data_IF_370097172932
#
_entry.id   IF_370097172932
#
_cell.length_a   1.000
_cell.length_b   1.000
_cell.length_c   1.000
_cell.angle_alpha   90.00
_cell.angle_beta   90.00
_cell.angle_gamma   90.00
#
_symmetry.space_group_name_H-M   'P 1'
#
loop_
_entity.id
_entity.type
_entity.pdbx_description
1 polymer ?
#
# COMPACT_ATOMS: atom_id res chain seq x y z
N UNK A 1 12.19 -29.67 -18.32
CA UNK A 1 10.89 -28.50 -18.54
C UNK A 1 10.50 -27.71 -17.50
N UNK A 2 10.36 -28.99 -16.32
CA UNK A 2 9.96 -28.13 -15.24
C UNK A 2 10.93 -27.03 -14.15
N UNK A 3 11.96 -27.62 -14.59
CA UNK A 3 12.80 -26.51 -13.70
C UNK A 3 12.91 -25.29 -14.60
N UNK A 4 12.75 -25.20 -15.49
CA UNK A 4 12.81 -23.97 -16.80
C UNK A 4 11.51 -23.04 -16.33
N UNK A 5 10.39 -23.56 -16.25
CA UNK A 5 9.45 -22.90 -15.53
C UNK A 5 9.08 -22.43 -14.41
N UNK A 6 9.69 -22.48 -12.92
CA UNK A 6 9.97 -22.47 -11.83
C UNK A 6 10.76 -21.02 -11.80
N UNK A 7 11.98 -21.22 -12.45
CA UNK A 7 13.25 -20.42 -13.02
C UNK A 7 12.21 -18.80 -13.37
N UNK A 8 11.61 -19.46 -14.42
CA UNK A 8 10.79 -17.92 -15.41
C UNK A 8 10.37 -17.27 -14.42
N UNK A 9 9.28 -18.25 -13.36
CA UNK A 9 8.56 -17.51 -12.58
C UNK A 9 9.30 -16.48 -11.84
N UNK A 10 10.16 -17.56 -10.86
CA UNK A 10 10.99 -16.68 -9.88
C UNK A 10 11.79 -15.38 -10.43
N UNK A 11 11.64 -15.46 -11.41
CA UNK A 11 12.52 -14.50 -12.25
C UNK A 11 11.83 -12.88 -12.81
N UNK A 12 10.38 -13.48 -12.55
CA UNK A 12 9.36 -12.64 -13.25
C UNK A 12 8.66 -11.85 -11.03
N UNK A 13 9.00 -13.34 -10.72
CA UNK A 13 8.46 -12.47 -9.26
C UNK A 13 9.31 -11.21 -8.75
N UNK A 14 10.87 -11.57 -8.98
CA UNK A 14 11.88 -10.36 -8.77
C UNK A 14 11.74 -9.00 -9.63
N UNK A 15 11.62 -9.30 -11.17
CA UNK A 15 11.00 -8.23 -11.82
C UNK A 15 10.40 -7.68 -11.19
N UNK A 16 8.72 -8.06 -10.62
CA UNK A 16 7.98 -7.45 -10.08
C UNK A 16 7.90 -7.16 -9.02
N UNK A 17 8.67 -7.16 -7.99
CA UNK A 17 9.44 -6.74 -6.74
C UNK A 17 10.21 -5.89 -6.72
N UNK A 18 10.80 -5.64 -7.96
CA UNK A 18 11.84 -4.54 -7.70
C UNK A 18 11.02 -3.37 -8.66
N UNK A 19 10.02 -3.68 -9.68
CA UNK A 19 8.84 -3.20 -10.47
C UNK A 19 8.02 -2.05 -9.32
N UNK A 20 7.57 -2.79 -8.43
CA UNK A 20 6.69 -2.20 -7.30
C UNK A 20 7.51 -1.37 -6.15
N UNK A 21 8.78 -1.47 -6.01
CA UNK A 21 9.22 -0.57 -5.27
C UNK A 21 9.58 0.92 -5.61
N UNK A 22 10.29 0.56 -7.35
CA UNK A 22 10.27 2.09 -8.21
C UNK A 22 9.10 2.60 -8.57
N UNK A 23 7.60 2.05 -8.48
CA UNK A 23 6.66 2.76 -8.98
C UNK A 23 6.08 3.75 -7.52
N UNK A 24 6.26 2.82 -6.77
CA UNK A 24 6.24 3.30 -5.32
C UNK A 24 7.12 4.67 -5.11
N UNK A 25 8.39 4.08 -5.62
CA UNK A 25 9.33 5.65 -5.31
C UNK A 25 8.99 6.97 -5.66
N UNK A 26 8.64 6.88 -7.28
CA UNK A 26 9.21 7.67 -8.45
C UNK A 26 7.45 7.83 -9.09
N UNK A 27 6.37 7.18 -9.20
CA UNK A 27 5.65 6.79 -9.85
C UNK A 27 5.50 6.09 -10.78
N UNK A 28 4.64 5.76 -11.79
CA UNK A 28 4.37 4.52 -12.70
C UNK A 28 5.19 5.66 -13.79
N UNK A 29 4.35 6.75 -14.10
CA UNK A 29 5.45 7.31 -15.33
C UNK A 29 6.68 7.31 -15.19
N UNK A 30 7.42 7.88 -14.65
CA UNK A 30 8.98 8.12 -14.18
C UNK A 30 9.69 6.99 -14.13
N UNK A 31 9.43 5.32 -14.21
CA UNK A 31 9.94 4.30 -13.67
C UNK A 31 10.48 3.64 -15.65
N UNK A 32 11.68 3.33 -15.68
CA UNK A 32 12.71 3.00 -16.96
C UNK A 32 12.58 1.53 -16.45
N UNK A 33 12.02 0.40 -17.70
CA UNK A 33 12.21 -0.62 -18.18
C UNK A 33 13.53 -1.22 -17.81
N UNK A 34 14.37 -0.56 -17.88
CA UNK A 34 15.95 -1.04 -18.21
C UNK A 34 16.62 -0.70 -16.66
N UNK A 35 15.87 -0.03 -16.15
CA UNK A 35 16.56 0.18 -14.54
C UNK A 35 15.72 -0.71 -13.67
N UNK A 36 14.38 -1.31 -13.86
CA UNK A 36 14.06 -2.21 -13.18
C UNK A 36 15.12 -3.44 -13.46
N UNK A 37 15.07 -3.81 -15.11
CA UNK A 37 15.39 -5.15 -15.21
C UNK A 37 16.66 -5.14 -14.69
N UNK A 38 18.07 -4.15 -14.36
CA UNK A 38 19.45 -4.50 -13.85
C UNK A 38 19.07 -4.48 -12.51
N UNK A 39 17.88 -4.15 -11.70
CA UNK A 39 17.94 -4.33 -10.48
C UNK A 39 17.74 -5.55 -10.28
N UNK A 40 16.89 -6.74 -11.27
CA UNK A 40 16.40 -7.69 -10.98
C UNK A 40 17.77 -8.98 -11.66
N UNK A 41 18.94 -7.90 -12.00
CA UNK A 41 19.63 -8.67 -12.42
C UNK A 41 19.64 -9.24 -13.90
N UNK A 42 19.34 -8.74 -14.70
CA UNK A 42 18.47 -8.88 -15.89
C UNK A 42 18.75 -7.83 -16.77
N UNK A 43 18.97 -8.52 -18.13
CA UNK A 43 19.25 -7.60 -19.59
C UNK A 43 18.03 -6.90 -19.62
N UNK A 44 17.92 -5.73 -20.66
CA UNK A 44 16.51 -5.36 -20.81
C UNK A 44 16.11 -6.30 -22.14
N UNK A 45 16.76 -6.58 -22.56
CA UNK A 45 16.40 -7.58 -24.08
C UNK A 45 15.76 -8.86 -23.75
N UNK A 46 15.56 -8.70 -21.78
CA UNK A 46 15.45 -10.10 -21.51
C UNK A 46 13.57 -9.86 -21.11
N UNK A 47 13.60 -8.06 -21.17
CA UNK A 47 11.84 -8.00 -20.48
C UNK A 47 10.59 -8.32 -21.56
N UNK A 48 10.42 -8.56 -22.57
CA UNK A 48 9.68 -9.10 -23.30
C UNK A 48 9.28 -10.60 -23.46
N UNK A 49 10.12 -11.17 -22.59
CA UNK A 49 10.33 -12.51 -22.40
C UNK A 49 9.29 -12.67 -20.85
N UNK A 50 8.94 -11.94 -20.58
CA UNK A 50 7.85 -11.82 -18.91
C UNK A 50 6.94 -10.95 -19.01
N UNK A 51 6.73 -9.58 -19.70
CA UNK A 51 5.70 -8.37 -19.97
C UNK A 51 6.09 -8.36 -21.39
N UNK A 52 4.20 -8.29 -21.21
CA UNK A 52 4.14 -8.01 -23.06
C UNK A 52 4.22 -6.30 -23.29
N UNK A 53 4.38 -5.17 -22.33
CA UNK A 53 4.41 -4.13 -22.47
C UNK A 53 4.87 -3.02 -21.03
N UNK A 54 5.37 -2.44 -20.54
CA UNK A 54 5.52 -1.48 -19.72
C UNK A 54 3.88 -1.14 -18.89
N UNK A 55 3.00 -1.10 -19.11
CA UNK A 55 1.87 -0.82 -19.00
C UNK A 55 1.49 -1.86 -18.29
N UNK A 56 1.27 -3.62 -18.79
CA UNK A 56 1.51 -4.77 -18.34
C UNK A 56 2.20 -5.00 -16.76
N UNK A 57 3.35 -4.20 -16.93
CA UNK A 57 4.55 -4.40 -15.75
C UNK A 57 3.52 -3.43 -15.03
N UNK A 58 3.39 -2.57 -14.83
CA UNK A 58 2.45 -1.94 -13.63
C UNK A 58 1.62 -2.10 -13.23
N UNK A 59 0.72 -2.48 -14.32
CA UNK A 59 -0.40 -3.17 -13.94
C UNK A 59 -0.44 -4.87 -12.70
N UNK A 60 0.33 -5.46 -13.16
CA UNK A 60 0.59 -6.72 -12.40
C UNK A 60 1.67 -6.15 -11.64
N UNK A 61 2.65 -5.30 -11.20
CA UNK A 61 3.05 -4.80 -9.97
C UNK A 61 1.86 -3.92 -9.06
N UNK A 62 0.87 -4.08 -9.48
CA UNK A 62 0.21 -2.84 -8.45
C UNK A 62 -0.19 -4.19 -7.21
N UNK A 63 -0.47 -5.38 -7.92
CA UNK A 63 -1.13 -6.52 -7.24
C UNK A 63 0.47 -7.22 -6.13
N UNK A 64 1.39 -6.82 -6.80
CA UNK A 64 2.21 -7.08 -5.89
C UNK A 64 2.47 -6.00 -4.84
N UNK A 65 2.22 -4.56 -4.90
CA UNK A 65 2.35 -3.82 -3.85
C UNK A 65 1.47 -3.86 -2.82
N UNK A 66 0.36 -4.29 -3.55
CA UNK A 66 -0.83 -4.79 -2.28
C UNK A 66 -0.84 -5.91 -1.52
N UNK A 67 0.01 -6.89 -1.88
CA UNK A 67 0.48 -7.93 -1.11
C UNK A 67 1.51 -8.01 -0.48
N UNK A 68 2.46 -7.43 -0.80
CA UNK A 68 3.53 -6.30 0.46
C UNK A 68 2.83 -5.82 1.62
N UNK A 69 1.88 -4.78 1.18
CA UNK A 69 1.33 -4.08 2.46
C UNK A 69 0.65 -4.98 3.00
N UNK A 70 -0.36 -5.71 2.42
CA UNK A 70 -0.70 -7.16 3.71
C UNK A 70 -0.24 -7.70 4.00
N UNK A 71 1.10 -7.98 3.88
CA UNK A 71 1.96 -9.39 4.31
C UNK A 71 2.64 -8.47 5.85
N UNK A 72 3.21 -7.11 5.69
CA UNK A 72 3.40 -6.29 6.28
C UNK A 72 2.57 -6.13 7.60
N UNK A 73 1.43 -5.99 7.44
CA UNK A 73 -0.05 -5.81 8.70
C UNK A 73 -0.34 -7.63 9.15
N UNK A 74 -0.21 -8.71 8.46
CA UNK A 74 -0.40 -9.80 8.78
C UNK A 74 -0.37 -9.98 10.17
N UNK A 75 0.61 -9.65 11.20
CA UNK A 75 0.57 -10.00 12.75
C UNK A 75 -0.04 -8.90 13.19
N UNK A 76 -0.47 -7.72 12.95
CA UNK A 76 -1.40 -6.89 13.72
C UNK A 76 -3.28 -7.72 13.62
N UNK A 77 -3.37 -8.34 12.58
CA UNK A 77 -4.69 -9.07 12.45
C UNK A 77 -4.81 -10.53 13.17
N UNK A 78 -3.45 -10.59 13.86
CA UNK A 78 -2.94 -11.46 14.66
C UNK A 78 -3.52 -11.21 16.66
N UNK A 79 -3.72 -9.93 16.30
CA UNK A 79 -4.43 -9.46 18.11
C UNK A 79 -5.05 -10.01 18.49
N UNK A 80 -6.48 -10.21 17.61
CA UNK A 80 -7.27 -11.17 18.29
C UNK A 80 -8.68 -10.38 19.12
N UNK A 81 -8.10 -9.43 19.61
CA UNK A 81 -8.92 -8.12 20.09
C UNK A 81 -9.38 -7.24 18.97
N UNK A 82 -10.87 -6.77 18.68
CA UNK A 82 -10.81 -5.60 17.56
C UNK A 82 -10.49 -4.33 17.89
N UNK A 83 -10.68 -3.99 18.96
CA UNK A 83 -10.23 -2.86 19.25
C UNK A 83 -8.49 -2.61 19.17
N UNK A 84 -8.03 -3.81 19.75
CA UNK A 84 -6.38 -3.44 19.74
C UNK A 84 -5.80 -3.87 18.24
N UNK A 85 -6.67 -4.19 17.33
CA UNK A 85 -6.08 -4.90 15.71
C UNK A 85 -6.55 -3.53 15.33
N UNK A 86 -7.16 -2.44 15.42
CA UNK A 86 -7.45 -1.18 14.99
C UNK A 86 -6.23 -0.30 15.11
N UNK A 87 -6.29 0.01 17.14
CA UNK A 87 -5.37 0.34 17.30
C UNK A 87 -3.98 0.01 16.64
N UNK A 88 -3.65 -0.77 16.32
CA UNK A 88 -1.79 -1.43 15.89
C UNK A 88 -1.71 -1.04 14.84
N UNK A 89 -3.45 -1.20 13.73
CA UNK A 89 -3.15 -0.26 11.92
C UNK A 89 -2.81 0.70 12.04
N UNK A 90 -3.79 1.56 13.13
CA UNK A 90 -3.66 2.98 13.28
C UNK A 90 -2.01 3.44 13.86
N UNK A 91 -1.57 2.81 14.30
CA UNK A 91 -0.04 2.88 15.07
C UNK A 91 1.01 3.06 14.22
N UNK A 92 0.09 1.47 12.98
CA UNK A 92 1.73 1.49 11.87
C UNK A 92 1.65 2.30 10.84
N UNK A 93 0.40 2.29 11.10
CA UNK A 93 -0.15 3.71 9.91
C UNK A 93 0.67 4.58 9.23
N UNK A 94 0.46 5.74 10.84
CA UNK A 94 0.59 6.78 10.79
C UNK A 94 1.39 7.24 11.76
N UNK A 95 2.36 6.06 11.89
CA UNK A 95 4.00 6.37 12.18
C UNK A 95 4.71 6.74 11.31
N UNK A 96 6.06 7.56 11.67
CA UNK A 96 6.76 8.55 11.06
C UNK A 96 7.52 7.23 10.14
N UNK A 97 7.95 5.99 10.72
CA UNK A 97 9.00 4.79 10.03
C UNK A 97 7.91 4.31 8.59
N UNK A 98 6.33 4.41 8.06
CA UNK A 98 5.50 4.31 7.63
C UNK A 98 5.84 5.28 5.98
N UNK A 99 5.73 6.63 7.09
CA UNK A 99 5.86 8.21 6.31
C UNK A 99 6.93 7.84 5.61
N UNK A 100 8.11 7.27 5.67
CA UNK A 100 9.33 7.96 5.46
C UNK A 100 10.03 6.76 4.34
N UNK A 101 9.53 5.71 4.78
CA UNK A 101 8.99 3.95 3.54
C UNK A 101 8.52 4.60 2.18
N UNK A 102 9.08 5.19 1.61
CA UNK A 102 7.90 5.28 0.32
C UNK A 102 7.81 4.41 -0.34
N UNK A 103 9.16 3.74 -0.98
CA UNK A 103 9.26 2.78 -1.62
C UNK A 103 8.87 0.92 -1.50
N UNK A 104 8.59 1.20 0.14
CA UNK A 104 7.89 -0.37 0.69
C UNK A 104 6.74 0.12 1.21
N UNK A 105 6.29 1.03 1.77
CA UNK A 105 4.98 1.75 2.27
C UNK A 105 3.45 1.22 1.64
N UNK A 106 2.43 1.50 2.27
CA UNK A 106 1.05 1.71 1.46
C UNK A 106 1.26 2.16 0.21
N UNK A 107 0.65 1.91 -1.15
CA UNK A 107 0.66 2.46 -2.42
C UNK A 107 -0.25 3.49 -2.52
N UNK A 108 -1.06 3.72 -1.49
CA UNK A 108 -2.47 4.28 -1.56
C UNK A 108 -1.92 5.88 -1.23
N UNK A 109 -1.28 6.43 -0.14
CA UNK A 109 -0.62 7.61 0.09
C UNK A 109 0.16 8.31 -1.40
N UNK A 110 0.85 7.67 -2.02
CA UNK A 110 1.52 7.92 -2.83
C UNK A 110 0.87 7.98 -3.97
N UNK A 111 0.41 6.65 -4.54
CA UNK A 111 0.51 5.99 -5.97
C UNK A 111 -1.53 6.55 -6.66
N UNK A 112 -2.32 7.00 -5.64
CA UNK A 112 -3.90 7.34 -5.70
C UNK A 112 -4.09 8.19 -6.97
N UNK A 113 -3.42 9.68 -6.83
CA UNK A 113 -3.33 10.59 -7.76
C UNK A 113 -2.86 10.16 -8.82
N UNK A 114 -1.84 9.10 -9.12
CA UNK A 114 -1.66 8.49 -10.47
C UNK A 114 -2.42 7.58 -10.88
N UNK A 115 -2.87 6.63 -10.11
CA UNK A 115 -3.70 5.66 -11.12
C UNK A 115 -4.98 6.02 -11.12
N UNK A 116 -5.33 7.35 -10.62
CA UNK A 116 -6.93 8.33 -11.21
C UNK A 116 -7.02 8.66 -12.36
N UNK A 117 -5.51 8.50 -13.14
CA UNK A 117 -5.30 9.37 -14.22
C UNK A 117 -5.00 8.14 -15.22
N UNK A 118 -5.05 6.83 -15.13
CA UNK A 118 -4.51 5.61 -15.61
C UNK A 118 -5.87 5.06 -16.70
N UNK A 119 -5.23 4.18 -17.37
CA UNK A 119 -6.47 3.52 -18.52
C UNK A 119 -7.17 2.68 -17.53
N UNK A 120 -8.29 2.28 -17.79
CA UNK A 120 -9.45 1.67 -17.00
C UNK A 120 -9.08 0.34 -16.46
N UNK A 121 -8.17 -0.62 -16.86
CA UNK A 121 -7.77 -1.91 -16.40
C UNK A 121 -6.63 -1.68 -15.49
N UNK A 122 -5.82 -0.95 -15.61
CA UNK A 122 -5.12 -0.54 -14.83
C UNK A 122 -5.66 0.85 -13.43
N UNK A 123 -6.51 1.26 -13.31
CA UNK A 123 -7.32 1.44 -12.26
C UNK A 123 -8.12 0.89 -11.58
N UNK A 124 -8.93 -0.17 -12.61
CA UNK A 124 -9.43 -1.32 -11.56
C UNK A 124 -8.25 -1.92 -10.55
N UNK A 125 -7.56 -2.40 -11.46
CA UNK A 125 -6.63 -3.19 -10.15
C UNK A 125 -6.15 -2.35 -9.22
N UNK A 126 -6.07 -1.52 -8.99
CA UNK A 126 -5.86 -0.56 -8.09
C UNK A 126 -6.90 -0.54 -7.08
N UNK A 127 -8.24 0.12 -8.04
CA UNK A 127 -9.58 -0.10 -6.79
C UNK A 127 -9.96 -1.45 -6.18
N UNK A 128 -9.36 -2.09 -7.02
CA UNK A 128 -9.18 -4.10 -5.98
C UNK A 128 -8.62 -3.71 -4.80
N UNK A 129 -7.71 -3.69 -4.80
CA UNK A 129 -6.44 -3.13 -3.48
C UNK A 129 -7.16 -2.45 -2.84
N UNK A 130 -7.49 -1.02 -2.96
CA UNK A 130 -8.43 -0.29 -2.08
C UNK A 130 -9.54 -1.04 -1.34
N UNK A 131 -10.38 -1.36 -1.87
CA UNK A 131 -11.86 -2.83 -1.49
C UNK A 131 -10.75 -3.55 -0.35
N UNK A 132 -10.07 -3.66 -1.17
CA UNK A 132 -9.10 -5.14 -0.01
C UNK A 132 -8.64 -4.43 1.29
N UNK A 133 -8.33 -3.42 1.03
CA UNK A 133 -7.83 -2.81 2.71
C UNK A 133 -9.10 -2.32 3.31
N UNK A 134 -10.06 -1.53 2.73
CA UNK A 134 -11.08 -1.12 3.45
C UNK A 134 -12.02 -2.51 3.78
N UNK A 135 -12.08 -3.65 3.16
CA UNK A 135 -13.13 -4.76 3.90
C UNK A 135 -11.99 -5.50 5.08
N UNK A 136 -10.86 -5.07 4.87
CA UNK A 136 -10.05 -5.78 6.11
C UNK A 136 -10.42 -4.55 7.53
N UNK A 137 -10.48 -3.29 7.24
CA UNK A 137 -10.73 -2.29 8.36
C UNK A 137 -12.06 -2.82 8.52
N UNK A 138 -13.03 -2.84 7.93
CA UNK A 138 -14.74 -3.37 8.00
C UNK A 138 -14.87 -4.45 9.27
N UNK A 139 -13.77 -5.50 9.04
CA UNK A 139 -14.61 -6.39 10.16
C UNK A 139 -14.21 -6.04 11.44
N UNK A 140 -13.27 -5.47 12.39
CA UNK A 140 -12.97 -5.48 13.93
C UNK A 140 -13.91 -3.95 13.85
N UNK A 141 -14.26 -3.21 12.99
CA UNK A 141 -15.64 -1.95 13.20
C UNK A 141 -16.84 -2.74 13.13
N UNK A 142 -17.14 -4.14 12.05
CA UNK A 142 -18.29 -4.38 12.74
C UNK A 142 -18.49 -5.23 14.23
N UNK A 143 -17.10 -5.97 14.42
CA UNK A 143 -17.13 -6.75 15.66
C UNK A 143 -17.17 -5.73 17.03
N UNK A 144 -17.07 -4.67 16.33
CA UNK A 144 -17.29 -2.75 17.89
C UNK A 144 -18.24 -2.76 17.63
N UNK A 145 -19.39 -2.82 16.80
CA UNK A 145 -20.70 -2.71 16.96
C UNK A 145 -20.96 -1.41 15.84
N UNK A 146 -20.37 -1.26 14.93
CA UNK A 146 -20.72 0.03 14.35
C UNK A 146 -21.32 -0.65 13.28
N UNK A 147 -22.66 0.11 13.33
CA UNK A 147 -23.95 -0.38 12.65
C UNK A 147 -23.81 -0.18 10.64
N UNK A 148 -22.69 0.78 10.11
CA UNK A 148 -22.51 1.00 8.44
C UNK A 148 -20.76 0.29 8.71
N UNK A 149 -20.05 -0.94 9.34
CA UNK A 149 -18.55 -0.98 9.20
C UNK A 149 -18.09 -0.71 8.03
N UNK A 150 -18.66 -0.71 6.92
CA UNK A 150 -18.25 -0.84 5.01
C UNK A 150 -18.00 1.16 5.21
N UNK A 151 -19.41 1.85 5.61
CA UNK A 151 -18.68 3.43 5.56
C UNK A 151 -17.92 4.00 6.46
N UNK A 152 -18.15 3.45 7.70
CA UNK A 152 -16.47 3.32 8.86
C UNK A 152 -15.35 3.35 8.37
N UNK A 153 -15.40 1.93 7.38
CA UNK A 153 -14.05 1.95 6.86
C UNK A 153 -13.51 2.30 6.55
N UNK A 154 -14.08 3.00 5.02
CA UNK A 154 -13.96 4.02 4.01
C UNK A 154 -13.24 5.41 4.48
N UNK A 155 -14.42 5.95 5.55
CA UNK A 155 -13.84 6.81 6.24
C UNK A 155 -12.21 6.80 7.05
N UNK A 156 -12.49 5.84 7.48
CA UNK A 156 -11.46 5.38 8.26
C UNK A 156 -9.68 5.61 7.20
N UNK A 157 -9.92 4.92 6.38
CA UNK A 157 -9.20 4.62 5.18
C UNK A 157 -8.61 6.22 4.96
N UNK A 158 -9.82 6.67 4.01
CA UNK A 158 -9.51 8.34 3.86
C UNK A 158 -8.27 8.91 4.89
N UNK A 159 -8.75 9.23 6.15
CA UNK A 159 -7.99 9.61 6.93
C UNK A 159 -6.89 8.95 6.90
N UNK A 160 -6.85 8.24 6.88
CA UNK A 160 -5.07 7.22 7.23
C UNK A 160 -4.28 7.84 6.08
N UNK A 161 -4.79 7.28 4.62
CA UNK A 161 -4.01 7.80 3.41
C UNK A 161 -3.77 9.34 3.05
N UNK A 162 -4.88 10.39 3.78
CA UNK A 162 -4.93 11.77 3.42
C UNK A 162 -3.73 12.40 4.58
N UNK A 163 -3.29 11.85 5.99
CA UNK A 163 -2.76 11.81 6.71
C UNK A 163 -1.19 11.86 6.49
N UNK A 164 -1.07 10.52 5.62
CA UNK A 164 0.13 10.54 5.79
C UNK A 164 0.68 10.84 3.83
N UNK A 165 -0.19 11.12 3.37
CA UNK A 165 -0.03 11.53 2.18
C UNK A 165 0.30 13.13 2.15
N UNK A 166 -0.85 13.71 3.10
CA UNK A 166 -0.10 14.91 3.11
C UNK A 166 1.27 15.41 3.96
N UNK A 167 1.43 15.01 5.45
CA UNK A 167 2.93 14.34 6.03
C UNK A 167 4.05 14.48 4.90
N UNK A 168 3.78 13.62 3.95
CA UNK A 168 5.07 13.32 3.03
C UNK A 168 5.48 14.73 1.89
N UNK A 169 4.27 15.51 1.57
CA UNK A 169 3.75 16.52 0.88
C UNK A 169 4.77 17.70 1.51
N UNK A 170 4.21 18.13 2.91
CA UNK A 170 5.13 19.26 3.76
C UNK A 170 6.02 19.07 3.84
N UNK A 171 6.83 20.13 3.79
CA UNK A 171 8.76 20.38 3.47
C UNK A 171 9.00 20.47 4.90
N UNK A 172 8.17 21.23 6.02
CA UNK A 172 8.64 21.62 7.17
C UNK A 172 8.43 19.74 8.43
N UNK A 173 9.66 19.63 9.12
CA UNK A 173 9.49 18.07 9.98
C UNK A 173 8.54 18.17 10.80
N UNK A 174 8.59 19.39 11.35
CA UNK A 174 8.19 19.77 12.60
C UNK A 174 6.34 19.67 12.53
N UNK A 175 6.07 20.11 11.17
CA UNK A 175 4.66 20.06 10.78
C UNK A 175 4.37 18.73 10.24
N UNK A 176 5.15 17.78 9.13
CA UNK A 176 4.77 16.99 9.05
C UNK A 176 4.57 15.94 9.98
N UNK A 177 5.54 15.57 11.38
CA UNK A 177 4.91 14.90 12.18
C UNK A 177 3.87 15.67 13.24
N UNK A 178 3.31 16.53 13.49
CA UNK A 178 2.14 16.99 14.17
C UNK A 178 1.00 16.51 13.19
N UNK A 179 1.27 16.82 11.60
CA UNK A 179 -0.05 16.06 10.68
C UNK A 179 -0.43 14.69 11.00
N UNK A 180 0.69 13.61 11.78
CA UNK A 180 0.58 12.29 11.65
C UNK A 180 0.49 12.19 13.14
N UNK A 181 0.19 12.99 14.18
CA UNK A 181 -0.09 12.90 15.58
C UNK A 181 -1.85 13.43 15.88
N UNK A 182 -2.26 14.50 15.00
CA UNK A 182 -3.25 14.78 15.18
C UNK A 182 -4.02 14.14 14.56
N UNK A 183 -3.69 13.70 13.20
CA UNK A 183 -4.64 12.75 12.29
C UNK A 183 -4.98 11.50 13.16
N UNK A 184 -3.24 10.92 13.99
CA UNK A 184 -3.63 9.60 14.81
C UNK A 184 -4.50 9.87 16.21
N UNK A 185 -4.57 10.70 16.75
CA UNK A 185 -5.47 11.21 17.88
C UNK A 185 -6.91 11.60 17.55
N UNK A 186 -7.11 11.88 16.34
CA UNK A 186 -8.61 12.27 16.17
C UNK A 186 -8.96 10.48 15.76
N UNK A 187 -8.06 10.36 15.34
CA UNK A 187 -8.67 8.70 14.53
C UNK A 187 -8.95 7.80 15.96
N UNK A 188 -8.08 7.98 17.02
CA UNK A 188 -8.22 7.33 18.37
C UNK A 188 -9.81 7.41 19.01
N UNK A 189 -9.63 8.96 19.14
CA UNK A 189 -10.81 9.62 19.99
C UNK A 189 -11.90 9.12 19.19
N UNK A 190 -12.01 9.42 18.21
CA UNK A 190 -13.33 8.65 17.25
C UNK A 190 -13.64 7.60 17.22
N UNK A 191 -12.75 6.73 17.50
CA UNK A 191 -12.86 5.23 17.56
C UNK A 191 -12.99 4.31 19.11
N UNK A 192 -13.06 5.42 20.15
CA UNK A 192 -12.54 4.79 21.44
C UNK A 192 -11.54 3.99 21.22
N UNK A 193 -10.30 4.31 21.09
CA UNK A 193 -8.71 3.21 21.12
C UNK A 193 -7.81 3.74 21.95
N UNK A 194 -7.76 4.55 23.24
CA UNK A 194 -7.92 4.87 24.05
C UNK A 194 -7.38 3.29 24.67
N UNK A 195 -6.20 3.36 25.36
CA UNK A 195 -4.95 2.11 26.13
C UNK A 195 -6.43 2.08 27.31
N UNK A 196 -6.83 0.69 27.76
CA UNK A 196 -7.48 0.31 28.67
C UNK A 196 -6.73 0.89 30.46
N UNK A 197 -7.29 1.83 30.77
CA UNK A 197 -6.98 1.91 32.48
C UNK A 197 -6.96 1.15 33.12
#
# INVERSE_FOLDING_TARGET
VRYSSEHKAETRERVLKEAAKEIRAKGPDNVAVAGIMARAGLTHGGFYAHFKSKEALVGEAIGTMFADARARSAKIDAAGDPRAVLRAYVDFYLSPAHRDSRDRGCPLPTLSGDFARSEPATRERFGTGVVGIASRLAVPLAELGYADAAAESHALLAQLVGGVALARAVGDPALSDAMLADTHASIVARYGLEAAQ
#
